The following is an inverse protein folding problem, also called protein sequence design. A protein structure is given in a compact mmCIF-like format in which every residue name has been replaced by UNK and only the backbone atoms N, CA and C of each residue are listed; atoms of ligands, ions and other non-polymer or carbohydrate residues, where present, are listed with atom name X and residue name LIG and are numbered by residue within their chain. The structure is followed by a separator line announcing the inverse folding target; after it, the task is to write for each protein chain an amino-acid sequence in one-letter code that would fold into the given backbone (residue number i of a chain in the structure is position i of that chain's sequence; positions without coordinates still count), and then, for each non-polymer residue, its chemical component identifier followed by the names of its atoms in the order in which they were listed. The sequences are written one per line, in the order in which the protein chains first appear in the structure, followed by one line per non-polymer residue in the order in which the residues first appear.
data_IF_666339285446
#
_entry.id   IF_666339285446
#
_cell.length_a   1.000
_cell.length_b   1.000
_cell.length_c   1.000
_cell.angle_alpha   90.00
_cell.angle_beta   90.00
_cell.angle_gamma   90.00
#
_symmetry.space_group_name_H-M   'P 1'
#
loop_
_entity.id
_entity.type
_entity.pdbx_description
1 polymer ?
#
# COMPACT_ATOMS: atom_id res chain seq x y z
N UNK A 1 26.67 20.50 20.73
CA UNK A 1 25.50 20.77 20.26
C UNK A 1 24.18 19.75 19.96
N UNK A 2 23.06 19.78 21.24
CA UNK A 2 22.41 18.31 21.61
C UNK A 2 21.17 18.60 20.34
N UNK A 3 21.63 18.35 19.40
CA UNK A 3 20.26 18.62 18.26
C UNK A 3 20.04 16.91 18.09
N UNK A 4 18.60 16.69 18.01
CA UNK A 4 18.12 15.60 17.74
C UNK A 4 18.69 15.47 16.25
N UNK A 5 18.31 14.15 16.02
CA UNK A 5 18.35 13.77 14.78
C UNK A 5 17.31 12.80 14.05
N UNK A 6 16.65 12.83 12.84
CA UNK A 6 15.83 12.42 12.55
C UNK A 6 16.67 10.56 12.05
N UNK A 7 15.28 10.15 11.73
CA UNK A 7 15.60 8.45 11.11
C UNK A 7 14.65 8.09 10.20
N UNK A 8 14.88 7.75 9.11
CA UNK A 8 14.14 6.36 8.88
C UNK A 8 14.32 5.11 9.11
N UNK A 9 13.48 4.67 10.18
CA UNK A 9 13.37 3.35 10.36
C UNK A 9 12.60 2.25 9.89
N UNK A 10 12.59 1.44 9.51
CA UNK A 10 11.73 0.71 8.67
C UNK A 10 11.39 -0.39 10.16
N UNK A 11 9.67 -1.19 9.49
CA UNK A 11 9.50 -1.70 10.80
C UNK A 11 10.18 -2.66 11.30
N UNK A 12 10.79 -3.44 10.67
CA UNK A 12 11.48 -4.87 10.67
C UNK A 12 12.32 -4.40 11.79
N UNK A 13 13.33 -3.28 11.88
CA UNK A 13 14.34 -2.17 12.31
C UNK A 13 14.11 -1.96 13.50
N UNK A 14 13.04 -1.83 13.85
CA UNK A 14 12.88 -0.72 15.63
C UNK A 14 13.02 -1.28 16.41
N UNK A 15 13.53 -2.70 16.40
CA UNK A 15 14.25 -3.19 17.79
C UNK A 15 15.34 -3.40 17.50
N UNK A 16 15.70 -3.10 16.36
CA UNK A 16 17.64 -2.57 16.28
C UNK A 16 17.78 -1.29 16.61
N UNK A 17 17.37 -0.48 16.03
CA UNK A 17 17.30 1.11 15.70
C UNK A 17 16.97 1.50 17.40
N UNK A 18 16.12 0.98 18.17
CA UNK A 18 15.79 0.69 19.78
C UNK A 18 16.79 0.66 20.98
N UNK A 19 17.88 -0.56 20.42
CA UNK A 19 19.11 -1.01 21.06
C UNK A 19 19.99 0.20 20.62
N UNK A 20 20.08 0.42 20.17
CA UNK A 20 20.88 1.15 19.23
C UNK A 20 21.27 2.75 19.89
N UNK A 21 19.58 3.00 20.40
CA UNK A 21 20.00 4.52 21.19
C UNK A 21 18.93 5.11 20.55
N UNK A 22 18.14 4.81 19.52
CA UNK A 22 16.89 5.42 19.05
C UNK A 22 15.54 5.80 20.19
N UNK A 23 15.38 6.89 19.46
CA UNK A 23 13.80 7.44 20.50
C UNK A 23 12.63 7.45 19.44
N UNK A 24 11.28 7.36 20.02
CA UNK A 24 10.47 7.54 19.00
C UNK A 24 9.44 8.61 19.49
N UNK A 25 9.41 9.55 18.44
CA UNK A 25 8.22 11.02 19.07
C UNK A 25 7.11 10.53 18.30
N UNK A 26 5.53 10.27 19.35
CA UNK A 26 4.85 10.20 18.66
C UNK A 26 4.13 10.96 18.22
N UNK A 27 4.20 12.51 18.45
CA UNK A 27 3.81 13.62 18.01
C UNK A 27 4.23 13.72 16.61
N UNK A 28 5.74 13.65 16.11
CA UNK A 28 6.19 13.37 14.74
C UNK A 28 6.04 12.24 13.76
N UNK A 29 5.43 11.23 14.90
CA UNK A 29 5.35 9.54 14.58
C UNK A 29 6.83 9.40 13.86
N UNK A 30 7.79 9.38 13.59
CA UNK A 30 9.86 9.35 13.60
C UNK A 30 10.32 9.36 14.87
N UNK A 31 11.01 8.09 13.98
CA UNK A 31 12.56 7.80 15.29
C UNK A 31 13.30 8.76 15.08
N UNK A 32 13.69 9.50 15.77
CA UNK A 32 15.34 9.94 16.01
C UNK A 32 16.18 9.57 16.82
N UNK A 33 17.86 10.06 16.55
CA UNK A 33 18.49 10.16 17.21
C UNK A 33 18.65 10.79 18.72
N UNK A 34 18.25 10.76 20.56
CA UNK A 34 18.56 11.77 20.92
C UNK A 34 19.92 12.93 21.17
N UNK A 35 20.60 12.56 20.65
CA UNK A 35 22.51 13.24 20.62
C UNK A 35 22.73 13.08 19.00
N UNK A 36 23.76 13.60 18.69
CA UNK A 36 24.45 13.35 17.38
C UNK A 36 25.92 12.52 17.51
N UNK A 37 26.13 11.55 16.38
CA UNK A 37 27.87 11.28 16.93
C UNK A 37 27.28 9.74 17.15
N UNK A 38 26.53 9.11 17.28
CA UNK A 38 25.72 7.82 17.29
C UNK A 38 25.94 6.65 16.37
N UNK A 39 27.21 6.60 15.78
CA UNK A 39 27.68 5.65 14.61
C UNK A 39 26.45 4.56 14.45
N UNK A 40 26.46 3.96 15.82
CA UNK A 40 25.20 2.50 15.50
C UNK A 40 23.92 3.08 14.55
N UNK A 41 23.83 4.20 14.87
CA UNK A 41 22.32 4.40 14.29
C UNK A 41 22.38 5.28 12.23
N UNK A 42 23.47 5.24 12.14
CA UNK A 42 24.00 5.73 10.80
C UNK A 42 23.20 4.88 9.73
N UNK A 43 23.19 3.76 9.78
CA UNK A 43 22.00 2.30 8.98
C UNK A 43 20.62 3.60 8.66
N UNK A 44 20.10 3.88 9.72
CA UNK A 44 18.89 4.69 9.40
C UNK A 44 18.76 6.43 9.84
N UNK A 45 19.94 6.72 8.93
CA UNK A 45 20.06 8.62 9.12
C UNK A 45 19.18 8.92 7.85
N UNK A 46 18.07 9.95 8.26
CA UNK A 46 17.74 10.53 7.57
C UNK A 46 17.60 10.80 5.96
N UNK A 47 16.83 10.29 5.18
CA UNK A 47 17.34 10.76 3.99
C UNK A 47 16.12 11.81 3.82
N UNK A 48 16.80 12.82 2.57
CA UNK A 48 15.85 13.86 2.20
C UNK A 48 14.01 13.59 1.77
N UNK A 49 13.20 14.43 2.64
CA UNK A 49 11.85 13.81 2.38
C UNK A 49 11.24 13.64 1.10
N UNK A 50 10.38 12.86 0.67
CA UNK A 50 9.39 12.72 -0.37
C UNK A 50 8.16 13.77 -0.92
N UNK A 51 8.03 14.52 -1.86
CA UNK A 51 7.72 15.76 -2.04
C UNK A 51 6.22 15.32 -2.07
N UNK A 52 5.59 16.26 -1.13
CA UNK A 52 3.85 16.04 -1.04
C UNK A 52 3.10 15.56 -2.40
N UNK A 53 3.49 15.79 -3.64
CA UNK A 53 2.89 16.16 -5.05
C UNK A 53 4.45 14.99 -5.64
N UNK A 54 3.54 13.71 -5.66
CA UNK A 54 4.85 12.41 -6.44
C UNK A 54 4.84 13.42 -8.40
N UNK A 55 5.56 13.62 -8.73
CA UNK A 55 5.93 13.91 -9.92
C UNK A 55 4.98 12.96 -11.03
N UNK A 56 4.23 13.50 -11.63
CA UNK A 56 3.09 12.99 -12.74
C UNK A 56 2.31 12.60 -12.10
N UNK A 57 1.71 12.28 -10.69
CA UNK A 57 0.50 12.11 -10.06
C UNK A 57 -0.59 12.85 -10.07
N UNK A 58 -1.40 12.22 -10.37
CA UNK A 58 -3.04 12.88 -10.81
C UNK A 58 -3.85 12.31 -8.96
N UNK A 59 -3.87 13.52 -8.57
CA UNK A 59 -4.82 13.16 -7.56
C UNK A 59 -5.93 13.33 -7.24
N UNK A 60 -6.39 13.39 -8.29
CA UNK A 60 -7.85 12.76 -8.75
C UNK A 60 -8.35 11.49 -9.32
N UNK A 61 -7.09 10.69 -9.56
CA UNK A 61 -7.32 9.46 -9.76
C UNK A 61 -8.12 8.40 -8.66
N UNK A 62 -8.75 8.11 -9.17
CA UNK A 62 -9.32 7.17 -7.75
C UNK A 62 -10.33 7.80 -7.00
N UNK A 63 -10.31 8.83 -6.99
CA UNK A 63 -11.33 9.79 -5.83
C UNK A 63 -12.59 8.77 -5.45
N UNK A 64 -12.94 8.69 -4.29
CA UNK A 64 -13.94 8.17 -3.87
C UNK A 64 -13.81 6.69 -3.38
N UNK A 65 -15.05 5.72 -2.85
CA UNK A 65 -14.76 4.61 -2.13
C UNK A 65 -15.14 3.86 -3.37
N UNK A 66 -14.40 2.22 -4.10
CA UNK A 66 -14.62 1.91 -5.11
C UNK A 66 -13.71 0.48 -5.05
N UNK A 67 -15.02 -0.88 -5.31
CA UNK A 67 -14.01 -1.64 -5.88
C UNK A 67 -12.96 -1.74 -6.65
N UNK A 68 -11.80 -1.98 -6.37
CA UNK A 68 -10.58 -1.86 -7.09
C UNK A 68 -9.85 -2.76 -7.19
N UNK A 69 -9.93 -3.53 -8.25
CA UNK A 69 -9.14 -4.94 -8.48
C UNK A 69 -8.23 -4.89 -9.34
N UNK A 70 -6.88 -5.44 -8.77
CA UNK A 70 -5.74 -5.49 -9.68
C UNK A 70 -5.44 -7.03 -10.29
N UNK A 71 -5.19 -6.69 -12.31
CA UNK A 71 -5.41 -7.92 -12.07
C UNK A 71 -4.33 -8.91 -12.10
N UNK A 72 -4.45 -10.69 -12.08
CA UNK A 72 -3.99 -11.61 -11.39
C UNK A 72 -1.98 -11.58 -11.81
N UNK A 73 -1.73 -11.05 -13.35
CA UNK A 73 -0.51 -11.08 -13.33
C UNK A 73 0.36 -10.12 -12.60
N UNK A 74 -0.50 -9.07 -11.59
CA UNK A 74 0.31 -8.11 -11.00
C UNK A 74 -0.26 -8.47 -9.12
N UNK A 75 -0.86 -9.38 -9.17
CA UNK A 75 -1.13 -9.77 -7.60
C UNK A 75 0.60 -9.88 -7.25
N UNK A 76 0.84 -9.22 -5.80
CA UNK A 76 1.79 -9.32 -4.87
C UNK A 76 2.95 -8.73 -5.66
N UNK A 77 2.87 -7.93 -6.66
CA UNK A 77 3.79 -6.95 -7.35
C UNK A 77 3.31 -5.54 -6.84
N UNK A 78 2.99 -5.30 -5.81
CA UNK A 78 2.89 -3.84 -4.92
C UNK A 78 3.74 -2.85 -4.52
N UNK A 79 3.83 -1.24 -4.65
CA UNK A 79 5.21 -0.23 -3.77
C UNK A 79 5.70 -0.46 -3.08
N UNK A 80 5.49 -1.37 -2.03
CA UNK A 80 6.53 -1.67 -0.57
C UNK A 80 7.32 -2.90 -1.27
N UNK A 81 6.91 -3.64 -2.13
CA UNK A 81 7.81 -4.75 -2.58
C UNK A 81 8.53 -4.33 -3.93
N UNK A 82 8.67 -3.24 -4.33
CA UNK A 82 9.44 -2.80 -4.80
C UNK A 82 10.32 -1.39 -5.16
N UNK A 83 10.06 -1.35 -3.60
CA UNK A 83 11.30 -0.07 -3.51
C UNK A 83 11.54 -0.56 -2.17
N UNK A 84 13.08 0.17 -1.78
CA UNK A 84 13.87 0.14 -0.29
C UNK A 84 13.23 0.49 0.90
N UNK A 85 13.15 -0.56 1.75
CA UNK A 85 12.65 -0.76 3.18
C UNK A 85 12.49 0.75 3.55
N UNK A 86 13.96 1.68 3.67
CA UNK A 86 13.50 3.22 4.09
C UNK A 86 13.15 3.80 3.29
N UNK A 87 13.02 3.87 1.87
CA UNK A 87 11.89 4.82 0.72
C UNK A 87 10.21 4.24 1.17
N UNK A 88 10.26 3.10 1.48
CA UNK A 88 9.08 2.67 1.73
C UNK A 88 8.32 3.19 3.22
N UNK A 89 9.41 3.84 4.23
CA UNK A 89 9.44 4.16 5.39
C UNK A 89 8.89 6.00 5.16
N UNK A 90 9.65 6.44 4.04
CA UNK A 90 9.51 7.73 3.48
C UNK A 90 8.36 7.74 3.26
N UNK A 91 7.78 7.16 2.02
CA UNK A 91 6.15 6.86 1.44
C UNK A 91 5.16 6.71 2.22
N UNK A 92 5.27 5.98 2.97
CA UNK A 92 4.51 5.76 3.88
C UNK A 92 4.05 6.97 5.02
N UNK A 93 5.43 7.71 5.81
CA UNK A 93 5.07 8.86 6.45
C UNK A 93 4.23 10.20 5.40
N UNK A 94 4.63 10.18 4.13
CA UNK A 94 4.63 11.51 3.48
C UNK A 94 3.55 10.84 2.91
N UNK A 95 2.83 9.87 2.76
CA UNK A 95 1.45 9.45 2.77
C UNK A 95 0.14 10.10 3.85
N UNK A 96 0.70 9.44 4.75
CA UNK A 96 -0.10 9.53 5.81
C UNK A 96 0.24 11.54 6.97
N UNK A 97 1.12 12.09 6.32
CA UNK A 97 1.08 13.39 6.67
C UNK A 97 0.45 14.42 5.49
N UNK A 98 0.53 13.95 4.60
CA UNK A 98 -0.15 14.74 3.53
C UNK A 98 -2.04 14.34 3.16
N UNK A 99 -2.34 13.11 3.89
CA UNK A 99 -3.24 12.92 4.40
C UNK A 99 -4.27 13.40 5.79
N UNK A 100 -3.41 14.21 6.28
CA UNK A 100 -3.87 14.54 7.44
C UNK A 100 -3.90 13.74 8.44
N UNK A 101 -3.28 12.70 8.30
CA UNK A 101 -3.56 11.23 9.18
C UNK A 101 -5.01 10.78 9.72
N UNK A 102 -5.17 11.20 8.12
CA UNK A 102 -6.99 10.61 7.98
C UNK A 102 -7.35 9.94 6.47
N UNK A 103 -8.07 9.32 6.28
CA UNK A 103 -8.52 8.34 5.47
C UNK A 103 -8.71 9.28 4.24
N UNK A 104 -8.56 9.15 3.32
CA UNK A 104 -8.89 10.50 2.09
C UNK A 104 -10.21 9.95 1.04
N UNK A 105 -11.09 8.98 1.79
CA UNK A 105 -12.17 8.89 1.23
C UNK A 105 -13.53 8.61 2.03
N UNK A 106 -12.67 8.42 3.39
CA UNK A 106 -14.26 8.92 4.31
C UNK A 106 -13.66 9.53 5.55
N UNK A 107 -12.66 9.88 5.41
CA UNK A 107 -12.27 11.53 6.37
C UNK A 107 -11.83 10.16 8.20
N UNK A 108 -11.98 9.27 8.02
CA UNK A 108 -11.52 8.35 9.57
C UNK A 108 -10.30 8.51 9.76
N UNK A 109 -9.83 9.15 11.01
CA UNK A 109 -8.61 8.98 11.63
C UNK A 109 -8.35 7.48 11.92
N UNK A 110 -6.83 7.11 12.32
CA UNK A 110 -6.77 5.95 12.86
C UNK A 110 -6.84 5.27 14.24
N UNK A 111 -7.67 4.50 14.72
CA UNK A 111 -7.91 3.99 15.52
C UNK A 111 -7.18 2.90 16.21
N UNK A 112 -6.06 2.86 16.61
CA UNK A 112 -5.56 0.93 17.23
C UNK A 112 -6.07 0.10 18.08
N UNK A 113 -7.21 1.51 18.84
CA UNK A 113 -7.84 0.04 20.17
C UNK A 113 -9.26 -0.04 19.50
N UNK A 114 -9.70 0.33 17.93
CA UNK A 114 -10.88 -0.23 17.22
C UNK A 114 -10.26 -1.05 16.04
N UNK A 115 -8.91 -1.13 16.19
CA UNK A 115 -8.17 -1.72 15.06
C UNK A 115 -8.44 -0.99 13.21
N UNK A 116 -8.16 -0.15 13.44
CA UNK A 116 -8.42 0.76 12.20
C UNK A 116 -6.95 1.61 11.84
N UNK A 117 -6.49 0.91 11.03
CA UNK A 117 -4.99 1.68 10.72
C UNK A 117 -5.39 2.25 9.59
N UNK A 118 -4.52 3.57 9.20
CA UNK A 118 -4.09 3.59 7.91
C UNK A 118 -3.07 3.42 7.05
N UNK A 119 -3.42 2.88 5.95
CA UNK A 119 -2.63 2.13 4.84
C UNK A 119 -2.51 2.68 3.82
N UNK A 120 -1.50 2.81 3.03
CA UNK A 120 -0.73 3.26 2.06
C UNK A 120 -1.61 2.46 0.91
N UNK A 121 -2.26 2.48 -0.15
CA UNK A 121 -2.86 1.99 -1.45
C UNK A 121 -2.18 2.55 -2.72
N UNK A 122 -2.07 2.23 -4.13
CA UNK A 122 -1.96 2.44 -5.35
C UNK A 122 -3.17 2.41 -6.10
N UNK A 123 -3.25 3.42 -6.45
CA UNK A 123 -3.75 3.45 -7.90
C UNK A 123 -3.51 3.35 -8.70
N UNK A 124 -3.57 2.37 -9.95
CA UNK A 124 -3.08 2.44 -11.29
C UNK A 124 -4.01 2.74 -12.33
N UNK A 125 -3.33 3.16 -14.25
CA UNK A 125 -3.70 3.09 -14.79
C UNK A 125 -3.26 1.96 -15.53
N UNK A 126 -4.27 1.38 -16.55
CA UNK A 126 -3.76 0.46 -18.02
C UNK A 126 -4.13 1.14 -18.76
N UNK A 127 -2.80 0.60 -19.93
CA UNK A 127 -2.68 1.04 -21.21
C UNK A 127 -2.74 -0.26 -21.66
N UNK A 128 -4.31 -0.92 -22.44
CA UNK A 128 -4.05 -2.19 -23.24
C UNK A 128 -3.47 -2.38 -24.17
N UNK A 129 -2.88 -1.32 -25.11
CA UNK A 129 -2.11 -1.47 -26.27
C UNK A 129 -0.27 -1.27 -26.05
N UNK A 130 0.18 -0.71 -25.04
CA UNK A 130 1.52 -0.71 -24.91
C UNK A 130 1.74 -2.12 -23.73
N UNK A 131 0.50 -2.58 -22.78
CA UNK A 131 0.39 -3.44 -22.38
C UNK A 131 1.42 -2.94 -20.52
N UNK A 132 1.47 -1.70 -20.50
CA UNK A 132 2.19 -1.09 -19.12
C UNK A 132 0.88 -1.15 -18.39
N UNK A 133 0.89 -1.21 -17.10
CA UNK A 133 0.50 -0.43 -15.72
C UNK A 133 1.15 0.23 -14.96
N UNK A 134 0.24 1.51 -15.11
CA UNK A 134 1.14 2.71 -14.60
C UNK A 134 0.64 2.68 -12.92
N UNK A 135 1.61 3.22 -12.01
CA UNK A 135 0.93 3.76 -11.03
C UNK A 135 0.99 5.44 -11.42
N UNK A 136 -0.47 5.72 -10.44
CA UNK A 136 -1.26 7.09 -11.02
C UNK A 136 -1.13 7.97 -9.55
N UNK A 137 -1.88 6.99 -8.63
CA UNK A 137 -1.84 7.55 -7.28
C UNK A 137 -1.56 7.15 -6.27
N UNK A 138 -0.85 7.63 -5.00
CA UNK A 138 -0.20 6.42 -3.70
C UNK A 138 -1.67 7.67 -2.74
N UNK A 139 -2.60 6.41 -2.21
CA UNK A 139 -3.30 7.35 -1.43
C UNK A 139 -3.48 6.38 0.13
N UNK A 140 -4.10 7.43 1.22
CA UNK A 140 -3.95 6.79 2.35
C UNK A 140 -5.37 6.56 2.21
N UNK A 141 -5.70 4.96 3.08
CA UNK A 141 -7.03 4.66 3.77
C UNK A 141 -6.93 3.99 4.82
N UNK A 142 -8.14 4.25 5.37
CA UNK A 142 -8.37 3.18 6.58
C UNK A 142 -8.51 1.57 6.20
N UNK A 143 -8.49 1.12 7.17
CA UNK A 143 -8.45 -0.46 6.81
C UNK A 143 -10.26 -0.95 6.28
N UNK A 144 -11.01 -0.34 6.90
CA UNK A 144 -12.38 -0.83 5.92
C UNK A 144 -12.31 0.25 4.61
N UNK A 145 -12.03 0.91 4.43
CA UNK A 145 -11.83 1.76 3.19
C UNK A 145 -10.70 0.80 2.02
N UNK A 146 -9.72 0.20 2.62
CA UNK A 146 -8.49 -0.79 2.00
C UNK A 146 -9.41 -2.06 1.92
N UNK A 147 -10.23 -2.63 2.75
CA UNK A 147 -11.20 -4.02 2.71
C UNK A 147 -11.91 -3.96 1.49
N UNK A 148 -12.54 -2.61 1.62
CA UNK A 148 -13.44 -2.67 0.24
C UNK A 148 -12.98 -2.41 -1.09
N UNK A 149 -11.91 -1.27 -0.99
CA UNK A 149 -11.07 -1.61 -2.65
C UNK A 149 -10.67 -2.98 -2.71
N UNK A 150 -9.85 -4.10 -2.14
CA UNK A 150 -9.81 -5.26 -2.33
C UNK A 150 -10.95 -6.22 -1.74
N UNK A 151 -12.16 -5.87 -2.63
CA UNK A 151 -13.00 -6.75 -2.05
C UNK A 151 -12.72 -8.48 -2.91
N UNK A 152 -12.14 -8.49 -3.61
CA UNK A 152 -11.88 -10.36 -3.95
C UNK A 152 -11.33 -10.94 -2.52
N UNK A 153 -10.12 -10.39 -2.48
CA UNK A 153 -9.87 -10.80 -0.85
C UNK A 153 -10.34 -10.44 -0.06
N UNK A 154 -11.53 -9.45 0.21
CA UNK A 154 -12.76 -9.53 1.07
C UNK A 154 -13.24 -10.98 1.20
N UNK A 155 -13.93 -11.55 0.26
CA UNK A 155 -14.66 -12.65 -0.46
C UNK A 155 -13.74 -13.42 0.27
N UNK A 156 -12.84 -13.73 0.46
CA UNK A 156 -12.06 -15.11 0.30
C UNK A 156 -11.78 -15.06 1.74
N UNK A 157 -11.39 -13.88 2.49
CA UNK A 157 -11.29 -13.98 3.92
C UNK A 157 -12.99 -14.07 4.64
N UNK A 158 -14.03 -14.31 4.09
CA UNK A 158 -15.41 -13.84 4.81
C UNK A 158 -15.71 -12.76 5.50
N UNK A 159 -15.30 -11.86 4.80
CA UNK A 159 -15.20 -10.32 5.00
C UNK A 159 -16.61 -9.72 4.21
N UNK A 160 -16.87 -10.30 3.61
CA UNK A 160 -17.89 -9.84 2.30
C UNK A 160 -18.72 -8.92 2.65
N UNK A 161 -19.59 -9.27 3.57
CA UNK A 161 -20.52 -8.30 4.40
C UNK A 161 -20.48 -7.49 5.25
N UNK A 162 -19.18 -7.22 5.62
CA UNK A 162 -18.78 -5.99 6.45
C UNK A 162 -17.94 -4.83 5.23
N UNK A 163 -17.47 -5.70 4.30
CA UNK A 163 -17.10 -4.32 2.99
C UNK A 163 -18.31 -3.56 2.56
N UNK A 164 -19.33 -4.59 1.66
CA UNK A 164 -20.93 -4.24 1.38
C UNK A 164 -21.40 -3.33 2.54
N UNK A 165 -21.59 -3.48 3.55
CA UNK A 165 -21.82 -2.40 4.37
C UNK A 165 -20.71 -0.79 4.70
N UNK A 166 -19.83 -1.11 4.48
CA UNK A 166 -18.65 -0.21 4.33
C UNK A 166 -18.93 0.85 3.18
N UNK A 167 -19.02 -0.07 2.06
CA UNK A 167 -19.26 0.53 0.84
C UNK A 167 -20.69 1.39 0.65
N UNK A 168 -21.35 0.61 1.09
CA UNK A 168 -23.14 1.59 1.12
C UNK A 168 -22.97 3.13 2.33
N UNK A 169 -22.53 2.73 3.23
CA UNK A 169 -22.41 3.58 4.17
C UNK A 169 -21.24 4.99 3.58
N UNK A 170 -20.44 4.88 3.60
CA UNK A 170 -19.29 5.73 2.54
C UNK A 170 -20.09 6.15 1.21
N UNK A 171 -20.25 5.51 0.60
CA UNK A 171 -20.91 6.02 -0.89
C UNK A 171 -22.39 6.60 -1.19
N UNK A 172 -23.39 5.83 -0.42
CA UNK A 172 -25.07 6.05 -0.22
C UNK A 172 -25.08 5.04 -1.11
N UNK A 173 -24.83 4.19 -1.99
CA UNK A 173 -25.31 3.42 -2.50
C UNK A 173 -26.19 2.68 -2.28
N UNK A 174 -27.32 2.11 -2.77
CA UNK A 174 -28.70 1.22 -2.44
C UNK A 174 -27.69 -0.30 -2.57
N UNK A 175 -28.02 -1.42 -2.13
CA UNK A 175 -27.60 -2.40 -2.00
C UNK A 175 -27.66 -3.04 -3.48
N UNK A 176 -28.75 -2.49 -4.32
CA UNK A 176 -28.82 -3.39 -5.79
C UNK A 176 -27.42 -2.81 -6.70
N UNK A 177 -27.37 -1.04 -6.38
CA UNK A 177 -26.24 -0.38 -6.84
C UNK A 177 -24.80 -1.28 -6.72
N UNK A 178 -24.59 -1.48 -5.29
CA UNK A 178 -23.37 -1.78 -4.16
C UNK A 178 -23.02 -3.37 -4.95
N UNK A 179 -23.70 -4.37 -5.43
CA UNK A 179 -24.20 -5.57 -6.15
C UNK A 179 -23.52 -5.39 -7.32
N UNK A 180 -24.18 -4.12 -8.26
CA UNK A 180 -24.05 -4.12 -9.81
C UNK A 180 -22.41 -3.23 -9.50
N UNK A 181 -22.67 -2.59 -8.54
CA UNK A 181 -20.48 -2.12 -8.81
C UNK A 181 -19.85 -3.03 -8.47
N UNK A 182 -19.92 -3.72 -7.66
CA UNK A 182 -19.02 -5.15 -7.76
C UNK A 182 -19.32 -5.77 -8.77
N UNK A 183 -19.69 -6.37 -9.42
CA UNK A 183 -20.25 -7.38 -10.36
C UNK A 183 -19.74 -6.48 -11.58
N UNK A 184 -19.56 -5.08 -11.70
CA UNK A 184 -18.80 -4.45 -12.91
C UNK A 184 -16.85 -4.72 -12.12
N UNK A 185 -16.65 -4.35 -11.63
CA UNK A 185 -15.36 -4.23 -11.12
C UNK A 185 -14.52 -5.87 -11.32
N UNK A 186 -15.37 -6.56 -10.94
CA UNK A 186 -15.36 -7.94 -11.62
C UNK A 186 -15.31 -8.40 -12.25
N UNK A 187 -15.77 -8.10 -14.00
CA UNK A 187 -15.86 -8.03 -15.10
C UNK A 187 -14.60 -6.97 -15.55
N UNK A 188 -14.17 -5.93 -14.97
CA UNK A 188 -13.28 -5.12 -15.44
C UNK A 188 -11.88 -5.53 -15.12
N UNK A 189 -11.55 -6.74 -13.69
CA UNK A 189 -10.61 -7.47 -13.41
C UNK A 189 -10.65 -9.11 -13.95
N UNK A 190 -11.12 -9.42 -14.78
CA UNK A 190 -11.84 -10.50 -15.27
C UNK A 190 -10.65 -10.43 -16.92
N UNK A 191 -11.16 -8.91 -17.69
CA UNK A 191 -10.51 -8.97 -18.53
C UNK A 191 -9.39 -8.41 -18.51
N UNK A 192 -8.67 -7.37 -17.51
CA UNK A 192 -7.58 -6.83 -17.64
C UNK A 192 -6.40 -8.36 -16.71
N UNK A 193 -6.93 -9.69 -16.38
CA UNK A 193 -6.71 -10.85 -15.79
C UNK A 193 -6.41 -11.80 -17.23
N UNK A 194 -6.74 -11.28 -18.15
CA UNK A 194 -6.54 -11.64 -19.54
C UNK A 194 -5.44 -11.90 -20.52
N UNK A 195 -4.55 -10.81 -19.47
CA UNK A 195 -3.20 -9.78 -19.98
C UNK A 195 -2.12 -9.96 -19.23
N UNK A 196 -0.61 -9.89 -19.38
CA UNK A 196 0.63 -9.82 -18.79
C UNK A 196 0.70 -8.17 -18.98
N UNK A 197 1.17 -7.58 -18.04
CA UNK A 197 1.63 -6.34 -17.42
C UNK A 197 2.71 -5.61 -16.99
N UNK A 198 3.06 -4.76 -17.73
CA UNK A 198 4.96 -4.68 -17.46
C UNK A 198 4.42 -2.99 -16.23
N UNK A 199 5.18 -3.18 -15.52
CA UNK A 199 4.87 -2.05 -14.31
C UNK A 199 5.59 -0.96 -14.99
N UNK A 200 5.28 0.10 -14.38
CA UNK A 200 5.46 1.69 -14.71
C UNK A 200 5.83 2.31 -13.32
N UNK A 201 6.83 2.66 -12.96
CA UNK A 201 6.36 3.11 -11.34
C UNK A 201 7.65 4.44 -11.61
N UNK A 202 7.77 5.19 -12.58
CA UNK A 202 8.57 6.13 -13.23
C UNK A 202 8.26 7.20 -11.98
N UNK A 203 7.08 7.71 -11.42
CA UNK A 203 6.38 8.19 -10.71
C UNK A 203 7.41 8.47 -9.30
N UNK A 204 8.13 7.43 -9.01
CA UNK A 204 8.65 7.10 -7.61
C UNK A 204 10.04 7.13 -7.72
N UNK A 205 10.80 7.38 -8.77
CA UNK A 205 11.94 7.29 -9.20
C UNK A 205 12.47 8.75 -9.24
N UNK A 206 11.56 9.71 -9.86
CA UNK A 206 11.51 10.98 -10.11
C UNK A 206 11.30 11.46 -8.84
N UNK A 207 10.80 11.24 -7.76
CA UNK A 207 10.55 11.55 -6.37
C UNK A 207 11.79 11.18 -5.64
N UNK A 208 13.01 10.52 -6.60
CA UNK A 208 13.53 10.12 -5.44
C UNK A 208 13.56 9.09 -4.23
N UNK A 209 13.00 8.00 -5.07
CA UNK A 209 12.85 7.06 -4.36
C UNK A 209 13.29 5.63 -5.05
N UNK A 210 14.03 5.13 -4.54
CA UNK A 210 15.12 3.91 -4.84
C UNK A 210 13.97 2.72 -5.63
N UNK A 211 13.80 2.61 -6.43
CA UNK A 211 12.75 1.54 -6.60
C UNK A 211 13.84 0.16 -6.96
N UNK A 212 13.48 -1.08 -6.68
CA UNK A 212 13.89 -2.31 -6.83
C UNK A 212 12.69 -2.46 -8.02
N UNK A 213 13.31 -3.80 -9.26
CA UNK A 213 12.90 -4.25 -10.01
C UNK A 213 11.94 -5.11 -9.99
N UNK A 214 10.31 -5.17 -9.72
CA UNK A 214 9.76 -6.40 -9.63
C UNK A 214 10.20 -7.55 -10.42
N UNK A 215 10.06 -8.78 -9.49
CA UNK A 215 10.61 -10.10 -11.07
C UNK A 215 9.84 -10.01 -12.19
N UNK A 216 10.10 -10.85 -13.26
CA UNK A 216 9.47 -10.49 -14.24
C UNK A 216 7.89 -10.76 -14.54
N UNK A 217 6.74 -10.07 -15.48
CA UNK A 217 5.70 -10.58 -15.22
C UNK A 217 5.19 -12.03 -15.43
N UNK A 218 6.24 -12.91 -16.05
CA UNK A 218 5.53 -14.20 -16.21
C UNK A 218 5.98 -15.35 -15.16
N UNK A 219 6.92 -14.74 -13.78
CA UNK A 219 7.60 -15.55 -13.21
C UNK A 219 6.31 -14.69 -11.66
N UNK A 220 5.98 -13.60 -12.10
CA UNK A 220 4.98 -13.23 -11.23
C UNK A 220 3.41 -13.81 -11.08
N UNK A 221 2.99 -14.43 -11.95
CA UNK A 221 1.64 -15.59 -12.28
C UNK A 221 2.26 -16.69 -11.23
N UNK A 222 2.74 -17.46 -11.93
CA UNK A 222 3.61 -18.45 -11.09
C UNK A 222 3.28 -18.21 -9.16
N UNK A 223 3.70 -17.25 -9.07
CA UNK A 223 4.15 -17.17 -7.40
C UNK A 223 2.25 -16.94 -6.79
N UNK A 224 1.88 -16.00 -8.23
CA UNK A 224 0.18 -15.79 -7.18
C UNK A 224 -0.46 -16.73 -7.15
N UNK A 225 -0.55 -18.11 -8.05
CA UNK A 225 -1.06 -19.29 -8.09
C UNK A 225 -0.45 -20.00 -7.10
N UNK A 226 0.50 -20.36 -6.71
CA UNK A 226 1.04 -20.91 -5.32
C UNK A 226 0.36 -20.06 -4.12
N UNK A 227 0.36 -19.05 -3.94
CA UNK A 227 -0.40 -18.42 -2.61
C UNK A 227 -1.70 -18.35 -2.62
N UNK A 228 -2.31 -18.65 -3.56
CA UNK A 228 -3.99 -18.72 -3.36
C UNK A 228 -4.37 -20.26 -3.24
N UNK A 229 -3.95 -21.38 -3.41
CA UNK A 229 -4.05 -22.38 -3.35
C UNK A 229 -2.19 -23.30 -2.91
N UNK A 230 -2.13 -23.05 -1.50
CA UNK A 230 -0.87 -23.84 -1.11
C UNK A 230 -1.19 -25.15 -0.67
N UNK A 231 -0.11 -25.97 -1.01
CA UNK A 231 -0.49 -27.59 -1.26
C UNK A 231 -0.97 -28.01 0.19
N UNK A 232 -1.57 -28.92 0.21
CA UNK A 232 -2.49 -29.35 1.69
C UNK A 232 -0.85 -30.07 2.48
N UNK A 233 -1.68 -29.97 3.51
CA UNK A 233 -0.85 -30.57 4.37
C UNK A 233 -0.62 -32.15 3.88
N UNK A 234 0.49 -32.58 4.10
CA UNK A 234 1.01 -33.87 3.72
C UNK A 234 0.44 -34.73 4.24
N UNK A 235 -0.58 -36.00 3.79
CA UNK A 235 -1.16 -36.79 4.04
C UNK A 235 -0.89 -37.30 4.91
N UNK A 236 -0.92 -37.73 6.56
CA UNK A 236 -0.05 -38.41 7.25
C UNK A 236 -0.58 -40.10 7.42
N UNK A 237 0.12 -40.52 6.46
CA UNK A 237 0.40 -42.17 6.03
C UNK A 237 1.20 -42.63 6.93
N UNK A 238 0.71 -43.37 7.76
CA UNK A 238 1.76 -44.32 8.98
C UNK A 238 1.74 -43.71 9.89
#
# INVERSE_FOLDING_TARGET
MTGRLWLDVPFADKDAAKRAGARWDPAAKRWYAPRSGIAALDPWAAMPDVPDLLPGEDRSLGAGLFVDLVPRSCWFTNVRSCVDHRDWERLRRMITRRAGHRCEVCGAAGNPAAKRWLEAHERWTYDDRTRVQRLGRLICLCSACHTVTHFGLAQVRGREREAYAHLMAVTGMTEARAREHVEVAFEVWFRLSQLQWTLDLSILTDAGVTVRPPPDAADRDTVATGRLNPPGPPSRRG
#
